data_IF_166707802830
#
_entry.id   IF_166707802830
#
_cell.length_a   1.000
_cell.length_b   1.000
_cell.length_c   1.000
_cell.angle_alpha   90.00
_cell.angle_beta   90.00
_cell.angle_gamma   90.00
#
_symmetry.space_group_name_H-M   'P 1'
#
loop_
_entity.id
_entity.type
_entity.pdbx_description
1 polymer ?
#
# COMPACT_ATOMS: atom_id res chain seq x y z
N UNK A 1 10.11 17.39 2.50
CA UNK A 1 9.45 16.29 3.12
C UNK A 1 9.99 15.74 4.87
N UNK A 2 9.45 16.26 6.48
CA UNK A 2 9.97 15.93 6.89
C UNK A 2 10.40 14.59 7.23
N UNK A 3 11.52 14.05 8.66
CA UNK A 3 11.95 12.89 8.93
C UNK A 3 10.86 12.18 9.55
N UNK A 4 9.85 12.79 10.44
CA UNK A 4 7.78 12.07 10.68
C UNK A 4 7.57 11.90 9.76
N UNK A 5 7.59 12.54 8.59
CA UNK A 5 6.23 11.87 7.45
C UNK A 5 6.90 11.24 6.39
N UNK A 6 8.25 10.75 6.74
CA UNK A 6 9.43 9.86 6.06
C UNK A 6 8.74 8.60 6.40
N UNK A 7 9.18 8.43 7.80
CA UNK A 7 8.61 7.27 8.30
C UNK A 7 7.78 7.04 8.45
N UNK A 8 6.45 7.71 8.64
CA UNK A 8 5.16 7.34 8.40
C UNK A 8 4.89 6.92 7.34
N UNK A 9 5.08 7.06 5.76
CA UNK A 9 4.67 6.88 4.87
C UNK A 9 5.58 5.41 4.30
N UNK A 10 6.66 5.06 5.04
CA UNK A 10 7.34 3.87 4.99
C UNK A 10 6.59 2.93 6.20
N UNK A 11 6.25 3.47 7.52
CA UNK A 11 5.54 2.11 7.89
C UNK A 11 3.96 2.09 7.46
N UNK A 12 3.35 2.83 6.25
CA UNK A 12 2.23 2.85 5.66
C UNK A 12 2.39 2.06 4.63
N UNK A 13 3.40 2.06 4.08
CA UNK A 13 3.55 0.97 2.99
C UNK A 13 3.87 -0.47 3.52
N UNK A 14 4.63 -0.56 4.26
CA UNK A 14 4.67 -1.88 5.34
C UNK A 14 3.50 -2.55 5.44
N UNK A 15 2.45 -1.68 6.06
CA UNK A 15 0.91 -1.93 6.38
C UNK A 15 0.19 -2.68 5.22
N UNK A 16 0.04 -1.74 4.57
CA UNK A 16 0.01 -1.82 2.76
C UNK A 16 0.45 -3.01 2.33
N UNK A 17 0.98 -3.44 2.35
CA UNK A 17 2.14 -4.98 1.87
C UNK A 17 1.54 -5.97 3.01
N UNK A 18 1.15 -5.91 4.22
CA UNK A 18 1.26 -6.78 4.61
C UNK A 18 -0.50 -7.57 4.90
N UNK A 19 -1.54 -6.14 5.20
CA UNK A 19 -2.71 -6.56 5.18
C UNK A 19 -2.77 -7.29 3.57
N UNK A 20 -2.56 -6.63 2.24
CA UNK A 20 -2.80 -7.40 1.04
C UNK A 20 -2.55 -8.47 0.80
N UNK A 21 -1.32 -8.86 1.33
CA UNK A 21 -0.96 -10.45 1.20
C UNK A 21 -1.62 -11.37 2.75
N UNK A 22 -1.83 -10.90 3.39
CA UNK A 22 -2.74 -11.29 4.61
C UNK A 22 -4.51 -11.86 3.69
N UNK A 23 -5.24 -11.22 3.04
CA UNK A 23 -6.27 -10.68 2.67
C UNK A 23 -6.39 -11.65 1.43
N UNK A 24 -5.25 -11.72 0.69
CA UNK A 24 -4.76 -12.19 -0.45
C UNK A 24 -4.50 -13.96 -0.30
N UNK A 25 -3.65 -14.09 0.60
CA UNK A 25 -3.16 -14.95 1.04
C UNK A 25 -1.93 -15.26 -0.22
N UNK A 26 -1.11 -14.27 -0.30
CA UNK A 26 -0.25 -14.07 -0.83
C UNK A 26 1.41 -14.13 -0.45
N UNK A 27 2.58 -14.33 -0.72
CA UNK A 27 3.53 -14.18 -0.30
C UNK A 27 3.94 -12.51 -0.86
N UNK A 28 5.02 -12.07 0.09
CA UNK A 28 5.06 -10.75 -0.53
C UNK A 28 5.90 -10.57 -1.28
N UNK A 29 6.98 -11.69 -1.59
CA UNK A 29 7.67 -12.03 -3.21
C UNK A 29 6.26 -11.61 -4.55
N UNK A 30 5.02 -12.31 -4.01
CA UNK A 30 4.26 -12.08 -5.28
C UNK A 30 3.52 -10.52 -5.31
N UNK A 31 3.46 -9.69 -3.66
CA UNK A 31 3.05 -8.61 -3.33
C UNK A 31 3.88 -7.36 -4.44
N UNK A 32 5.18 -7.88 -4.33
CA UNK A 32 6.41 -7.19 -4.93
C UNK A 32 6.42 -7.06 -6.50
N UNK A 33 6.13 -8.32 -7.18
CA UNK A 33 6.09 -8.52 -8.50
C UNK A 33 4.50 -7.30 -9.14
N UNK A 34 3.36 -7.89 -8.22
CA UNK A 34 2.31 -6.61 -8.71
C UNK A 34 2.59 -5.06 -8.28
N UNK A 35 3.70 -5.23 -7.30
CA UNK A 35 3.98 -3.32 -7.04
C UNK A 35 4.90 -3.14 -8.66
N UNK A 36 5.97 -4.01 -8.90
CA UNK A 36 6.36 -3.74 -9.91
C UNK A 36 5.47 -2.81 -10.69
N UNK A 37 4.70 -4.08 -11.24
CA UNK A 37 3.42 -3.73 -12.35
C UNK A 37 2.87 -2.00 -12.18
N UNK A 38 2.26 -2.66 -10.92
CA UNK A 38 1.32 -1.57 -10.87
C UNK A 38 1.68 0.05 -9.98
N UNK A 39 2.98 -0.34 -9.80
CA UNK A 39 3.77 0.95 -8.33
C UNK A 39 2.93 1.70 -7.14
N UNK A 40 2.24 0.43 -6.79
CA UNK A 40 1.47 0.48 -5.27
C UNK A 40 2.20 1.22 -4.48
N UNK A 41 3.35 0.77 -3.78
CA UNK A 41 3.90 1.81 -3.44
C UNK A 41 4.02 2.93 -3.25
N UNK A 42 4.75 3.08 -4.34
CA UNK A 42 4.63 4.92 -5.32
C UNK A 42 3.37 5.40 -4.92
N UNK A 43 2.20 4.78 -5.62
CA UNK A 43 0.63 5.46 -4.85
C UNK A 43 0.61 5.85 -3.47
N UNK A 44 1.24 5.00 -2.54
CA UNK A 44 0.70 4.78 -1.20
C UNK A 44 2.06 5.80 -0.75
N UNK A 45 2.89 6.12 -1.20
CA UNK A 45 3.95 7.68 -0.95
C UNK A 45 3.45 8.69 -1.26
N UNK A 46 2.65 8.78 -2.60
CA UNK A 46 2.17 10.19 -2.95
C UNK A 46 0.95 10.66 -2.13
N UNK A 47 0.22 9.55 -1.58
CA UNK A 47 -1.27 9.73 -1.15
C UNK A 47 -0.90 9.34 0.60
N UNK A 48 -0.27 9.28 1.12
CA UNK A 48 0.29 8.98 2.97
C UNK A 48 -1.19 9.34 3.67
N UNK A 49 -1.37 10.73 3.48
CA UNK A 49 -2.47 11.08 4.31
C UNK A 49 -3.52 10.17 3.97
N UNK A 50 -4.45 9.87 2.82
CA UNK A 50 -5.30 9.29 2.77
C UNK A 50 -5.23 7.89 3.49
N UNK A 51 -3.74 7.01 3.15
CA UNK A 51 -3.82 6.09 4.09
C UNK A 51 -3.65 5.63 5.38
N UNK A 52 -3.30 6.95 6.26
CA UNK A 52 -3.45 6.72 7.55
C UNK A 52 -4.34 6.94 8.04
N UNK A 53 -5.72 7.93 7.34
CA UNK A 53 -7.08 6.95 7.73
C UNK A 53 -7.62 6.08 7.68
N UNK A 54 -7.11 5.21 6.98
CA UNK A 54 -7.77 3.85 6.52
C UNK A 54 -7.55 2.71 7.46
N UNK A 55 -8.74 1.69 7.84
CA UNK A 55 -8.63 0.56 8.38
C UNK A 55 -7.31 -0.25 7.35
N UNK A 56 -6.96 -1.74 8.04
CA UNK A 56 -6.47 -2.57 6.72
C UNK A 56 -7.32 -3.14 5.94
N UNK A 57 -8.32 -3.68 5.90
CA UNK A 57 -9.11 -3.99 5.04
C UNK A 57 -9.35 -2.94 4.46
N UNK A 58 -9.64 -1.18 4.21
CA UNK A 58 -10.06 -0.46 3.72
C UNK A 58 -8.62 -0.26 2.84
N UNK A 59 -7.19 -0.37 3.36
CA UNK A 59 -6.33 0.05 2.22
C UNK A 59 -6.14 -0.93 1.36
N UNK A 60 -6.52 -2.03 1.68
CA UNK A 60 -6.74 -3.24 0.70
C UNK A 60 -7.48 -2.79 -0.27
N UNK A 61 -8.52 -2.74 -0.09
CA UNK A 61 -9.52 -1.82 -1.26
C UNK A 61 -9.59 -1.08 -1.76
N UNK A 62 -9.00 0.16 -1.20
CA UNK A 62 -8.29 1.27 -2.03
C UNK A 62 -7.16 0.29 -2.88
N UNK A 63 -5.86 0.40 -2.76
CA UNK A 63 -5.19 -0.66 -3.55
C UNK A 63 -6.05 -1.07 -4.97
N UNK A 64 -6.66 -2.54 -4.54
CA UNK A 64 -7.48 -3.19 -5.63
C UNK A 64 -8.56 -2.11 -6.25
N UNK A 65 -9.40 -1.01 -6.06
CA UNK A 65 -10.00 0.03 -6.69
C UNK A 65 -8.75 0.38 -8.02
N UNK A 66 -7.46 1.04 -7.29
CA UNK A 66 -5.93 1.50 -7.70
C UNK A 66 -5.84 0.35 -9.35
N UNK A 67 -5.78 -0.65 -8.24
CA UNK A 67 -4.90 -1.64 -9.45
C UNK A 67 -5.86 -1.80 -10.86
N UNK A 68 -7.07 -1.47 -10.18
CA UNK A 68 -8.66 -2.06 -10.99
C UNK A 68 -8.89 -0.92 -12.29
N UNK A 69 -7.73 0.33 -12.12
CA UNK A 69 -8.44 1.60 -13.40
C UNK A 69 -7.75 0.93 -14.69
N UNK A 70 -8.18 1.35 -15.30
CA UNK A 70 -7.97 1.38 -16.75
C UNK A 70 -6.77 1.70 -17.60
#
# INVERSE_FOLDING_TARGET
>A
MSEKRLNNTIFLMYLVTQNYCREHRISVEDFLKLDEKYAILNYVAECPDIFDSLTGSEMVREVEQYVAQP
#
